data_IF_512692514301
#
_entry.id   IF_512692514301
#
_cell.length_a   1.000
_cell.length_b   1.000
_cell.length_c   1.000
_cell.angle_alpha   90.00
_cell.angle_beta   90.00
_cell.angle_gamma   90.00
#
_symmetry.space_group_name_H-M   'P 1'
#
loop_
_entity.id
_entity.type
_entity.pdbx_description
1 polymer ?
#
# COMPACT_ATOMS: atom_id res chain seq x y z
N UNK A 1 63.61 17.52 -24.15
CA UNK A 1 62.15 16.18 -24.12
C UNK A 1 61.98 16.03 -22.28
N UNK A 2 60.82 16.97 -21.91
CA UNK A 2 61.08 16.84 -20.41
C UNK A 2 60.10 17.38 -20.17
N UNK A 3 58.92 18.33 -20.73
CA UNK A 3 58.05 19.25 -20.53
C UNK A 3 56.47 18.68 -20.76
N UNK A 4 56.24 17.64 -22.06
CA UNK A 4 55.41 16.92 -21.91
C UNK A 4 54.61 16.47 -20.92
N UNK A 5 55.36 15.82 -19.78
CA UNK A 5 54.91 14.49 -19.33
C UNK A 5 54.68 15.25 -17.92
N UNK A 6 54.93 16.53 -17.50
CA UNK A 6 54.13 17.28 -16.38
C UNK A 6 53.05 17.57 -16.56
N UNK A 7 52.35 17.55 -17.75
CA UNK A 7 50.57 18.05 -17.79
C UNK A 7 49.73 17.26 -17.75
N UNK A 8 50.40 16.36 -18.13
CA UNK A 8 49.63 14.53 -17.56
C UNK A 8 49.25 14.14 -16.41
N UNK A 9 50.17 14.73 -15.38
CA UNK A 9 50.10 14.69 -14.07
C UNK A 9 49.37 15.62 -13.67
N UNK A 10 48.76 16.83 -13.72
CA UNK A 10 47.87 17.69 -13.18
C UNK A 10 46.57 17.68 -13.48
N UNK A 11 46.24 16.78 -14.84
CA UNK A 11 44.79 16.39 -15.25
C UNK A 11 44.39 15.24 -14.27
N UNK A 12 45.21 14.64 -13.17
CA UNK A 12 44.87 13.61 -12.47
C UNK A 12 44.45 13.75 -11.15
N UNK A 13 44.72 14.90 -10.44
CA UNK A 13 44.49 15.55 -9.52
C UNK A 13 42.89 16.15 -9.28
N UNK A 14 42.45 16.50 -10.26
CA UNK A 14 41.02 17.65 -10.51
C UNK A 14 39.85 16.64 -10.66
N UNK A 15 40.05 15.05 -10.88
CA UNK A 15 39.02 14.14 -10.48
C UNK A 15 38.32 13.77 -9.15
N UNK A 16 39.33 13.94 -8.28
CA UNK A 16 39.28 13.21 -6.89
C UNK A 16 38.11 13.92 -5.54
N UNK A 17 37.15 14.45 -6.26
CA UNK A 17 36.12 15.44 -5.60
C UNK A 17 34.94 14.91 -5.88
N UNK A 18 34.50 12.97 -5.39
CA UNK A 18 34.01 12.17 -5.24
C UNK A 18 33.86 12.22 -3.57
N UNK A 19 32.01 13.20 -3.65
CA UNK A 19 32.01 12.73 -2.30
C UNK A 19 31.02 11.74 -1.62
N UNK A 20 31.79 11.36 -0.64
CA UNK A 20 31.03 9.74 -0.67
C UNK A 20 29.96 9.78 0.26
N UNK A 21 28.78 9.82 -0.72
CA UNK A 21 27.54 9.65 -0.30
C UNK A 21 27.04 8.60 0.74
N UNK A 22 26.75 9.21 1.98
CA UNK A 22 26.12 8.00 2.89
C UNK A 22 24.95 7.52 2.27
N UNK A 23 25.06 5.95 2.56
CA UNK A 23 23.74 5.44 1.71
C UNK A 23 23.64 4.02 3.04
N UNK A 24 22.34 3.93 2.96
CA UNK A 24 21.73 2.35 3.75
C UNK A 24 20.47 2.22 3.29
N UNK A 25 20.27 0.76 2.90
CA UNK A 25 18.93 0.19 2.51
C UNK A 25 18.41 -0.16 4.23
N UNK A 26 17.25 -0.56 5.09
CA UNK A 26 16.79 -0.74 6.21
C UNK A 26 15.59 -2.08 5.71
N UNK A 27 15.35 -2.92 5.73
CA UNK A 27 14.19 -3.77 5.95
C UNK A 27 13.50 -4.22 7.20
N UNK A 28 12.52 -4.27 7.15
CA UNK A 28 11.23 -4.56 8.50
C UNK A 28 10.22 -5.15 7.51
N UNK A 29 9.84 -6.37 8.71
CA UNK A 29 8.40 -6.97 8.34
C UNK A 29 7.60 -6.52 9.73
N UNK A 30 6.11 -6.55 9.03
CA UNK A 30 5.42 -6.40 10.15
C UNK A 30 4.18 -7.05 9.56
N UNK A 31 4.23 -8.29 11.07
CA UNK A 31 2.14 -9.06 11.17
C UNK A 31 1.17 -8.44 10.90
N UNK A 32 0.71 -8.64 9.88
CA UNK A 32 -0.86 -8.13 10.16
C UNK A 32 -2.04 -9.15 10.71
N UNK A 33 -2.82 -8.92 11.64
CA UNK A 33 -3.19 -9.74 12.36
C UNK A 33 -4.59 -10.09 11.37
N UNK A 34 -5.02 -11.38 11.57
CA UNK A 34 -6.13 -11.92 10.56
C UNK A 34 -7.52 -11.16 10.45
N UNK A 35 -7.50 -11.04 12.31
CA UNK A 35 -8.78 -9.83 12.13
C UNK A 35 -8.85 -8.08 11.60
N UNK A 36 -7.72 -7.90 10.99
CA UNK A 36 -7.25 -6.48 10.46
C UNK A 36 -8.23 -6.55 9.37
N UNK A 37 -8.96 -5.55 8.85
CA UNK A 37 -9.79 -4.92 8.13
C UNK A 37 -9.00 -3.87 6.93
N UNK A 38 -8.16 -3.16 7.63
CA UNK A 38 -7.87 -1.84 7.12
C UNK A 38 -6.88 -1.94 7.59
N UNK A 39 -5.63 -1.00 6.37
CA UNK A 39 -4.12 -0.73 6.53
C UNK A 39 -4.56 0.65 6.50
N UNK A 40 -3.73 1.55 7.49
CA UNK A 40 -3.66 2.91 7.16
C UNK A 40 -2.26 3.02 7.17
N UNK A 41 -1.69 4.05 6.50
CA UNK A 41 -0.25 4.69 6.75
C UNK A 41 0.41 5.93 6.44
N UNK A 42 0.71 6.54 7.87
CA UNK A 42 1.15 7.60 8.06
C UNK A 42 2.75 8.06 8.48
N UNK A 43 2.85 8.27 7.27
CA UNK A 43 3.94 8.67 6.79
C UNK A 43 4.91 9.46 7.32
N UNK A 44 6.29 10.03 7.43
CA UNK A 44 6.82 11.45 7.54
C UNK A 44 6.53 11.92 6.30
N UNK A 45 6.25 13.53 6.31
CA UNK A 45 5.25 13.84 5.11
C UNK A 45 6.66 14.41 4.65
N UNK A 46 7.87 14.28 4.24
CA UNK A 46 9.04 14.75 3.56
C UNK A 46 9.41 13.62 2.83
N UNK A 47 9.12 11.95 3.76
CA UNK A 47 9.36 11.01 3.29
C UNK A 47 9.14 10.48 1.91
N UNK A 48 9.35 10.29 0.72
CA UNK A 48 8.82 9.52 -0.44
C UNK A 48 8.69 7.99 -0.34
N UNK A 49 7.31 7.70 -0.78
CA UNK A 49 6.59 6.02 -0.62
C UNK A 49 6.38 5.45 -1.47
N UNK A 50 6.08 4.54 -2.13
CA UNK A 50 5.36 3.78 -2.59
C UNK A 50 4.85 2.63 -2.16
N UNK A 51 3.69 2.08 -1.89
CA UNK A 51 3.08 0.90 -2.30
C UNK A 51 2.42 -0.28 -3.05
N UNK A 52 2.63 -1.37 -2.80
CA UNK A 52 2.62 -2.08 -3.97
C UNK A 52 2.20 -3.77 -3.28
N UNK A 53 1.17 -3.94 -4.04
CA UNK A 53 0.46 -5.13 -3.16
C UNK A 53 1.77 -6.56 -3.72
N UNK A 54 1.43 -7.50 -2.78
CA UNK A 54 2.29 -8.80 -2.95
C UNK A 54 1.64 -9.90 -2.09
N UNK A 55 2.02 -11.02 -2.79
CA UNK A 55 1.25 -12.69 -2.63
C UNK A 55 2.02 -13.15 -1.49
N UNK A 56 1.95 -12.15 -0.01
CA UNK A 56 2.00 -12.41 1.20
C UNK A 56 1.47 -12.29 2.26
N UNK A 57 1.28 -12.58 3.61
CA UNK A 57 0.44 -12.30 4.73
C UNK A 57 0.83 -11.11 5.30
N UNK A 58 2.05 -10.82 5.32
CA UNK A 58 2.38 -10.02 6.44
C UNK A 58 3.44 -8.36 5.51
N UNK A 59 3.59 -7.66 5.82
CA UNK A 59 3.47 -6.54 5.52
C UNK A 59 5.06 -5.88 5.19
N UNK A 60 5.87 -5.69 4.21
CA UNK A 60 7.19 -5.68 4.23
C UNK A 60 7.62 -4.13 3.88
N UNK A 61 8.67 -3.43 4.31
CA UNK A 61 9.09 -2.52 4.29
C UNK A 61 10.57 -2.33 3.26
N UNK A 62 10.74 -1.53 2.84
CA UNK A 62 12.44 -1.48 2.18
C UNK A 62 12.63 0.21 2.11
N UNK A 63 13.60 0.72 3.09
CA UNK A 63 13.44 2.24 2.96
C UNK A 63 14.71 2.11 2.43
N UNK A 64 15.10 2.93 1.81
CA UNK A 64 16.42 3.70 1.63
C UNK A 64 17.12 4.99 1.73
N UNK A 65 17.86 4.89 2.60
CA UNK A 65 18.19 6.09 3.36
C UNK A 65 19.37 6.67 2.81
N UNK A 66 19.49 7.65 2.64
CA UNK A 66 20.81 8.69 2.08
C UNK A 66 21.32 10.13 2.63
N UNK A 67 22.14 10.40 3.31
CA UNK A 67 23.00 11.44 3.82
C UNK A 67 23.68 12.09 2.95
N UNK A 68 23.68 13.39 3.25
CA UNK A 68 24.53 14.41 2.83
C UNK A 68 25.47 15.24 3.89
N UNK A 69 26.41 16.27 3.80
CA UNK A 69 26.91 16.90 4.81
C UNK A 69 27.18 15.95 6.31
N UNK A 70 27.38 15.17 6.60
CA UNK A 70 27.20 14.36 7.46
C UNK A 70 28.58 13.21 7.55
N UNK A 71 29.17 13.35 8.89
CA UNK A 71 30.12 12.17 9.12
C UNK A 71 29.34 10.66 9.41
N UNK A 72 29.84 9.96 8.82
CA UNK A 72 29.30 8.21 8.73
C UNK A 72 28.77 8.17 10.55
N UNK A 73 29.39 8.74 11.11
CA UNK A 73 29.05 8.07 12.86
C UNK A 73 27.74 9.32 13.25
N UNK A 74 27.63 9.75 12.38
CA UNK A 74 26.12 10.82 12.88
C UNK A 74 24.94 10.21 11.76
N UNK A 75 25.47 9.49 10.63
CA UNK A 75 24.56 8.95 9.48
C UNK A 75 24.21 7.71 10.78
N UNK A 76 25.22 6.58 11.06
CA UNK A 76 25.30 5.58 12.05
C UNK A 76 24.39 5.44 13.33
N UNK A 77 24.45 6.94 13.99
CA UNK A 77 23.93 6.93 14.87
C UNK A 77 22.27 7.13 14.91
N UNK A 78 21.67 8.12 13.91
CA UNK A 78 20.39 8.01 13.53
C UNK A 78 19.93 6.89 12.69
N UNK A 79 20.67 6.00 12.02
CA UNK A 79 19.53 4.63 11.68
C UNK A 79 19.56 3.91 12.92
N UNK A 80 20.44 3.95 14.00
CA UNK A 80 20.71 3.21 15.17
C UNK A 80 19.46 3.34 16.28
N UNK A 81 19.29 4.64 16.27
CA UNK A 81 18.28 5.16 17.04
C UNK A 81 16.54 4.76 16.39
N UNK A 82 16.53 3.92 15.15
CA UNK A 82 15.77 4.08 14.20
C UNK A 82 14.60 5.55 13.76
N UNK A 83 15.64 6.24 13.60
CA UNK A 83 14.84 7.56 12.85
C UNK A 83 13.88 7.39 11.79
N UNK A 84 14.57 6.72 11.33
CA UNK A 84 13.65 5.70 9.36
C UNK A 84 13.05 4.97 9.58
N UNK A 85 13.12 4.40 11.03
CA UNK A 85 12.10 3.19 11.25
C UNK A 85 10.09 3.29 11.16
N UNK A 86 9.93 2.54 10.86
CA UNK A 86 8.31 2.11 10.62
C UNK A 86 7.93 1.30 12.03
N UNK A 87 6.85 2.35 12.48
CA UNK A 87 6.11 1.03 13.91
C UNK A 87 4.50 0.80 13.07
N UNK A 88 3.89 -0.33 13.84
CA UNK A 88 3.04 -0.60 13.45
C UNK A 88 2.39 -0.94 14.81
N UNK A 89 0.96 -0.30 14.59
CA UNK A 89 -0.06 0.30 15.83
C UNK A 89 -1.55 -0.55 15.40
N UNK A 90 -1.55 -1.42 16.57
CA UNK A 90 -2.99 -2.11 15.84
C UNK A 90 -4.38 -1.54 16.78
N UNK A 91 -5.29 -0.99 16.29
CA UNK A 91 -6.63 -0.29 16.44
C UNK A 91 -7.59 -0.93 16.02
N UNK A 92 -8.15 -1.80 17.11
CA UNK A 92 -9.49 -2.51 16.69
C UNK A 92 -9.31 -3.17 15.16
N UNK A 93 -10.20 -2.98 14.31
CA UNK A 93 -9.75 -3.72 12.82
C UNK A 93 -9.12 -3.18 11.84
N UNK A 94 -7.83 -2.55 12.70
CA UNK A 94 -7.15 -1.24 11.53
C UNK A 94 -5.74 -1.61 12.22
N UNK A 95 -5.16 -2.07 11.10
CA UNK A 95 -3.19 -1.72 11.31
C UNK A 95 -2.62 -0.43 11.01
N UNK A 96 -1.90 0.41 11.61
CA UNK A 96 -1.54 2.07 11.46
C UNK A 96 -0.27 1.42 11.36
N UNK A 97 0.47 1.62 10.04
CA UNK A 97 1.73 1.67 9.71
C UNK A 97 2.39 3.36 9.85
N UNK A 98 2.85 3.16 10.82
CA UNK A 98 3.81 4.60 10.95
C UNK A 98 5.01 5.05 10.85
N UNK A 99 5.53 6.25 10.43
CA UNK A 99 7.20 6.55 10.48
C UNK A 99 6.64 6.38 12.47
N UNK A 100 8.16 5.98 12.98
CA UNK A 100 8.56 6.17 14.22
C UNK A 100 9.08 7.69 15.05
N UNK A 101 9.31 8.45 13.64
CA UNK A 101 9.53 9.70 14.12
C UNK A 101 8.92 10.20 12.62
N UNK A 102 7.35 11.26 13.74
CA UNK A 102 7.25 12.20 12.81
C UNK A 102 7.37 13.29 12.39
N UNK A 103 8.14 13.95 13.50
CA UNK A 103 8.72 15.34 13.62
C UNK A 103 10.28 15.66 13.58
N UNK A 104 10.72 14.91 12.48
CA UNK A 104 12.18 15.15 12.80
C UNK A 104 13.09 16.49 12.45
N UNK A 105 13.59 16.69 13.42
CA UNK A 105 14.53 17.80 13.70
C UNK A 105 15.73 18.00 12.93
N UNK A 106 15.84 18.86 12.01
CA UNK A 106 17.20 18.94 10.73
C UNK A 106 18.54 18.56 11.87
N UNK A 107 19.31 17.80 10.86
CA UNK A 107 20.42 17.82 11.91
C UNK A 107 21.72 18.47 11.37
N UNK A 108 22.20 19.65 12.43
CA UNK A 108 23.07 20.19 12.37
C UNK A 108 24.42 20.16 12.53
N UNK A 109 25.50 20.02 12.23
CA UNK A 109 26.75 19.65 12.54
C UNK A 109 27.59 20.56 12.38
N UNK A 110 28.04 21.50 13.55
CA UNK A 110 28.40 23.16 13.60
C UNK A 110 27.43 23.86 12.55
N UNK A 111 28.58 24.69 11.70
CA UNK A 111 27.55 25.29 10.61
C UNK A 111 26.94 24.88 9.80
N UNK A 112 27.13 23.84 9.26
CA UNK A 112 26.61 22.86 8.07
C UNK A 112 24.85 22.34 8.82
N UNK A 113 24.33 22.33 7.99
CA UNK A 113 22.77 21.36 7.52
C UNK A 113 23.24 20.13 6.92
N UNK A 114 22.96 19.25 7.37
CA UNK A 114 22.69 17.76 6.50
C UNK A 114 21.28 17.86 5.90
N UNK A 115 21.55 17.46 4.54
CA UNK A 115 20.56 16.66 3.96
C UNK A 115 20.15 15.56 4.00
N UNK A 116 18.83 15.19 4.11
CA UNK A 116 17.93 13.74 3.82
C UNK A 116 17.67 13.35 2.87
N UNK A 117 17.71 12.33 2.05
CA UNK A 117 16.53 11.80 1.60
C UNK A 117 16.04 10.44 1.37
N UNK A 118 14.82 9.93 1.61
CA UNK A 118 14.46 8.94 2.15
C UNK A 118 13.16 8.09 1.20
N UNK A 119 13.34 7.23 0.77
CA UNK A 119 12.34 6.19 -0.41
C UNK A 119 12.43 5.05 -0.10
N UNK A 120 10.80 5.37 0.73
CA UNK A 120 10.07 3.80 1.24
C UNK A 120 9.18 2.80 0.49
N UNK A 121 9.64 1.47 0.02
CA UNK A 121 8.78 0.50 -0.96
C UNK A 121 8.03 -0.54 0.55
N UNK A 122 6.63 -0.21 0.29
CA UNK A 122 6.23 -0.71 1.27
C UNK A 122 4.96 -1.98 0.70
N UNK A 123 4.95 -3.37 0.93
CA UNK A 123 4.45 -4.42 -0.02
C UNK A 123 3.59 -4.80 1.20
N UNK A 124 2.35 -4.70 0.45
CA UNK A 124 0.94 -4.67 1.07
C UNK A 124 0.39 -6.21 0.57
N UNK A 125 -0.39 -7.17 1.92
CA UNK A 125 -0.77 -8.19 1.15
C UNK A 125 -2.17 -7.79 0.12
N UNK A 126 -2.20 -8.65 -1.00
CA UNK A 126 -2.64 -8.24 -2.00
C UNK A 126 -4.15 -8.31 -1.59
N UNK A 127 -4.26 -9.19 -0.39
CA UNK A 127 -5.68 -8.86 0.13
C UNK A 127 -6.23 -7.67 0.28
N UNK A 128 -5.49 -6.42 0.50
CA UNK A 128 -6.28 -5.45 0.74
C UNK A 128 -6.07 -4.60 -0.60
N UNK A 129 -6.85 -4.03 -0.94
CA UNK A 129 -7.33 -3.04 -2.34
C UNK A 129 -7.29 -1.70 -1.66
N UNK A 130 -6.22 -0.10 -2.31
CA UNK A 130 -6.54 1.25 -2.29
C UNK A 130 -7.85 1.69 -2.09
N UNK A 131 -8.21 2.31 -1.23
CA UNK A 131 -9.72 2.69 -0.66
C UNK A 131 -9.60 4.36 -1.07
N UNK A 132 -8.21 4.73 -1.28
CA UNK A 132 -8.03 6.50 -1.47
C UNK A 132 -7.10 6.90 -0.27
N UNK A 133 -5.84 7.72 -0.78
CA UNK A 133 -4.94 8.08 -0.06
C UNK A 133 -4.06 7.46 0.71
N UNK A 134 -4.21 7.04 1.86
CA UNK A 134 -3.09 6.39 2.60
C UNK A 134 -4.14 4.74 3.08
N UNK A 135 -5.15 4.85 2.96
CA UNK A 135 -6.09 4.16 3.47
C UNK A 135 -6.25 2.87 1.89
N UNK A 136 -6.03 1.49 2.38
CA UNK A 136 -6.39 0.60 2.02
C UNK A 136 -7.24 -0.77 2.89
N UNK A 137 -7.86 -1.39 1.99
CA UNK A 137 -8.92 -2.18 2.84
C UNK A 137 -9.14 -3.47 2.14
N UNK A 138 -9.44 -4.37 2.88
CA UNK A 138 -10.15 -5.94 2.39
C UNK A 138 -11.15 -5.39 1.71
N UNK A 139 -11.49 -5.77 0.20
CA UNK A 139 -13.27 -5.74 -0.36
C UNK A 139 -13.57 -6.57 0.29
N UNK A 140 -15.26 -5.30 0.58
CA UNK A 140 -16.16 -6.25 1.58
C UNK A 140 -16.86 -7.41 0.70
N UNK A 141 -16.64 -8.43 1.04
CA UNK A 141 -17.09 -9.79 0.72
C UNK A 141 -18.53 -9.26 0.15
N UNK A 142 -18.98 -9.58 -0.75
CA UNK A 142 -20.00 -9.62 -1.41
C UNK A 142 -21.17 -10.83 -0.53
N UNK A 143 -21.75 -10.39 0.14
CA UNK A 143 -22.74 -10.78 0.66
C UNK A 143 -23.48 -12.39 -0.19
N UNK A 144 -23.55 -13.49 -0.26
CA UNK A 144 -24.27 -14.20 -1.00
C UNK A 144 -25.55 -13.47 -1.58
N UNK A 145 -25.08 -13.64 -3.05
CA UNK A 145 -26.36 -12.96 -3.50
C UNK A 145 -27.96 -12.86 -3.33
N UNK A 146 -28.58 -12.08 -3.18
CA UNK A 146 -30.22 -12.13 -2.01
C UNK A 146 -30.92 -13.34 -3.62
N UNK A 147 -30.36 -14.34 -3.01
CA UNK A 147 -31.50 -15.83 -4.03
C UNK A 147 -33.03 -15.14 -4.46
N UNK A 148 -32.92 -14.34 -5.69
CA UNK A 148 -34.56 -13.78 -5.95
C UNK A 148 -35.05 -15.03 -5.82
N UNK A 149 -36.24 -14.62 -5.00
CA UNK A 149 -37.82 -15.43 -4.87
C UNK A 149 -37.95 -15.62 -5.92
N UNK A 150 -37.45 -16.27 -6.95
CA UNK A 150 -38.44 -16.69 -8.08
C UNK A 150 -39.71 -17.68 -7.68
N UNK A 151 -39.69 -18.05 -6.52
CA UNK A 151 -40.79 -19.25 -6.05
C UNK A 151 -42.21 -18.45 -5.67
N UNK A 152 -42.09 -17.03 -5.38
CA UNK A 152 -42.99 -16.16 -5.29
C UNK A 152 -43.67 -15.87 -6.72
N UNK A 153 -43.66 -15.69 -7.99
CA UNK A 153 -43.71 -15.80 -9.23
C UNK A 153 -44.46 -16.48 -9.76
N UNK A 154 -44.59 -17.49 -9.33
CA UNK A 154 -45.22 -18.88 -9.81
C UNK A 154 -46.55 -19.16 -9.26
N UNK A 155 -47.29 -18.54 -7.97
CA UNK A 155 -48.41 -18.59 -7.36
C UNK A 155 -49.33 -17.74 -7.65
N UNK A 156 -49.08 -16.39 -8.71
CA UNK A 156 -50.14 -15.80 -8.90
C UNK A 156 -50.57 -15.76 -10.22
N UNK A 157 -50.31 -17.07 -11.02
CA UNK A 157 -51.13 -16.98 -12.50
C UNK A 157 -51.94 -17.95 -12.35
N UNK A 158 -53.28 -16.65 -12.35
CA UNK A 158 -55.03 -16.98 -12.24
C UNK A 158 -54.83 -18.85 -12.95
N UNK A 159 -55.64 -19.37 -12.80
CA UNK A 159 -55.88 -21.12 -13.40
C UNK A 159 -56.82 -20.87 -14.55
N UNK A 160 -56.20 -21.39 -15.99
CA UNK A 160 -56.67 -21.00 -16.92
C UNK A 160 -58.85 -21.28 -16.66
N UNK A 161 -59.63 -20.78 -17.11
CA UNK A 161 -60.95 -21.12 -17.09
C UNK A 161 -61.06 -21.89 -17.95
N UNK A 162 -61.42 -23.35 -18.07
CA UNK A 162 -62.28 -24.15 -18.85
C UNK A 162 -63.49 -23.76 -18.84
N UNK A 163 -63.67 -24.09 -20.26
CA UNK A 163 -65.24 -23.49 -21.03
C UNK A 163 -66.57 -24.82 -20.10
N UNK A 164 -67.23 -23.85 -20.19
CA UNK A 164 -68.54 -24.09 -19.29
C UNK A 164 -68.68 -25.30 -20.33
N UNK A 165 -69.11 -26.38 -20.30
CA UNK A 165 -69.86 -27.60 -21.14
C UNK A 165 -71.00 -27.78 -21.11
N UNK A 166 -71.60 -26.60 -20.37
CA UNK A 166 -73.51 -26.22 -19.70
C UNK A 166 -73.94 -25.48 -21.08
N UNK A 167 -74.09 -25.96 -22.28
CA UNK A 167 -75.38 -25.27 -23.25
C UNK A 167 -75.12 -27.03 -24.39
N UNK A 168 -75.46 -28.03 -23.80
CA UNK A 168 -76.16 -28.94 -24.92
C UNK A 168 -77.42 -28.95 -24.81
N UNK A 169 -77.86 -28.50 -26.61
CA UNK A 169 -79.26 -28.10 -27.05
C UNK A 169 -79.42 -29.80 -26.89
N UNK A 170 -80.64 -29.99 -26.52
CA UNK A 170 -81.77 -31.38 -26.95
C UNK A 170 -81.94 -31.14 -28.15
N UNK A 171 -81.94 -32.58 -29.14
CA UNK A 171 -82.46 -32.51 -30.40
C UNK A 171 -83.59 -32.06 -31.21
N UNK A 172 -83.33 -31.71 -32.36
CA UNK A 172 -84.60 -31.27 -32.69
C UNK A 172 -85.04 -32.76 -33.53
N UNK A 173 -85.95 -33.67 -33.08
CA UNK A 173 -86.71 -34.55 -33.71
C UNK A 173 -87.95 -34.02 -34.60
N UNK A 174 -88.54 -34.31 -35.56
CA UNK A 174 -89.65 -34.38 -36.24
C UNK A 174 -89.52 -34.44 -37.79
N UNK A 175 -90.16 -35.49 -38.27
CA UNK A 175 -90.60 -35.74 -39.60
C UNK A 175 -90.22 -35.50 -40.90
#
# INVERSE_FOLDING_TARGET
MKTATLCSIFFLYAATSAQAQLKKTLHKVFEVPAATQQLVFNIYEADEYEIIPWAGNTILTETQVEMYNASKGVFDFFLKEGRYDFVALEQSDSLILSSKDLLRHAIKIEDIQSEEQVVSRIFVPDTFQKQGGALWARPETEGPEPKLDRERAEVERPSPVLPDTSQRKPPVQDQ
#
